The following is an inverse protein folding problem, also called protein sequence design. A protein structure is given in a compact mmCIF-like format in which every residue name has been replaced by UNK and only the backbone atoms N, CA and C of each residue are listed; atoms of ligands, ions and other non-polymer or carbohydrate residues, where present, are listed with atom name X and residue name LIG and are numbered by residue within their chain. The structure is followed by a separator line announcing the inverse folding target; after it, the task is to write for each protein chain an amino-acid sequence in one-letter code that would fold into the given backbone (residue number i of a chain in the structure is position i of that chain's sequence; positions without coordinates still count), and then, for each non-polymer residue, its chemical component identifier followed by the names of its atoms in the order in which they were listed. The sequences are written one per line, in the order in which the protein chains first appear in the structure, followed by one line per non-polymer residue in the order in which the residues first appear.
data_IF_650471231109
#
_entry.id   IF_650471231109
#
_cell.length_a   1.000
_cell.length_b   1.000
_cell.length_c   1.000
_cell.angle_alpha   90.00
_cell.angle_beta   90.00
_cell.angle_gamma   90.00
#
_symmetry.space_group_name_H-M   'P 1'
#
loop_
_entity.id
_entity.type
_entity.pdbx_description
1 polymer ?
#
# COMPACT_ATOMS: atom_id res chain seq x y z
N UNK A 1 30.94 38.04 -0.18
CA UNK A 1 31.02 36.63 -0.60
C UNK A 1 29.32 36.31 -0.04
N UNK A 2 28.43 36.52 -1.07
CA UNK A 2 27.10 36.64 -0.45
C UNK A 2 26.47 35.39 -1.20
N UNK A 3 26.26 34.35 0.10
CA UNK A 3 25.75 33.31 -0.19
C UNK A 3 24.48 33.13 -0.02
N UNK A 4 23.48 33.06 -1.43
CA UNK A 4 21.93 32.43 -1.20
C UNK A 4 21.51 31.82 -0.57
N UNK A 5 20.69 31.50 0.42
CA UNK A 5 19.78 30.90 1.17
C UNK A 5 19.69 29.50 -0.19
N UNK A 6 19.65 28.45 -0.23
CA UNK A 6 19.24 27.10 -0.49
C UNK A 6 17.93 26.82 -0.38
N UNK A 7 16.57 27.70 -0.63
CA UNK A 7 15.28 27.26 -0.51
C UNK A 7 15.78 25.95 -0.93
N UNK A 8 15.37 24.69 0.55
CA UNK A 8 14.72 23.43 0.44
C UNK A 8 13.49 23.52 -0.46
N UNK A 9 13.71 23.00 -1.43
CA UNK A 9 12.28 22.50 -2.60
C UNK A 9 11.51 22.13 -1.47
N UNK A 10 10.32 22.26 -1.58
CA UNK A 10 8.85 21.18 -0.83
C UNK A 10 9.59 20.16 -0.54
N UNK A 11 9.33 19.80 0.84
CA UNK A 11 10.01 18.32 0.53
C UNK A 11 8.51 17.84 0.22
N UNK A 12 8.93 16.71 -0.47
CA UNK A 12 8.13 16.11 -0.99
C UNK A 12 6.93 14.98 0.50
N UNK A 13 5.81 15.85 0.60
CA UNK A 13 5.49 15.03 1.85
C UNK A 13 4.99 13.09 1.76
N UNK A 14 5.61 12.63 2.33
CA UNK A 14 5.32 11.04 2.32
C UNK A 14 3.96 11.17 2.38
N UNK A 15 2.87 10.64 1.39
CA UNK A 15 1.60 10.14 1.63
C UNK A 15 1.80 8.78 2.30
N UNK A 16 0.88 8.80 3.44
CA UNK A 16 0.48 7.44 3.92
C UNK A 16 -0.48 6.43 3.12
N UNK A 17 -0.15 5.39 3.01
CA UNK A 17 -0.95 4.43 1.94
C UNK A 17 -1.35 3.63 3.29
N UNK A 18 -2.40 2.94 3.30
CA UNK A 18 -2.99 1.23 3.33
C UNK A 18 -2.12 0.23 2.99
N UNK A 19 -1.83 -0.52 3.63
CA UNK A 19 -1.09 -1.98 2.78
C UNK A 19 -2.12 -2.87 2.87
N UNK A 20 -2.68 -3.98 2.47
CA UNK A 20 -3.69 -4.74 2.66
C UNK A 20 -2.99 -6.14 2.22
N UNK A 21 -2.13 -7.01 3.78
CA UNK A 21 -1.66 -8.23 3.09
C UNK A 21 -2.53 -9.30 3.41
N UNK A 22 -2.51 -10.51 2.97
CA UNK A 22 -2.89 -11.74 3.25
C UNK A 22 -1.97 -12.55 2.91
N UNK A 23 -1.99 -12.92 4.62
CA UNK A 23 -1.17 -14.07 4.96
C UNK A 23 -2.09 -15.63 5.24
N UNK A 24 -1.06 -16.74 4.60
CA UNK A 24 -1.46 -18.31 5.14
C UNK A 24 -1.14 -17.93 6.51
N UNK A 25 -1.83 -18.65 7.37
CA UNK A 25 -1.43 -19.05 8.91
C UNK A 25 -0.58 -20.23 9.05
N UNK A 26 -0.88 -21.12 8.31
CA UNK A 26 -0.17 -22.17 8.73
C UNK A 26 1.22 -22.77 7.79
N UNK A 27 1.48 -21.84 6.59
CA UNK A 27 2.48 -22.17 5.89
C UNK A 27 3.14 -20.82 6.04
N UNK A 28 3.10 -19.74 6.93
CA UNK A 28 3.22 -18.05 6.85
C UNK A 28 3.65 -17.67 5.70
N UNK A 29 3.19 -17.88 4.66
CA UNK A 29 3.46 -17.43 3.26
C UNK A 29 2.20 -16.47 2.78
N UNK A 30 2.95 -15.04 2.32
CA UNK A 30 2.15 -14.25 1.48
C UNK A 30 1.39 -14.67 0.36
N UNK A 31 -0.19 -14.67 0.23
CA UNK A 31 -0.88 -14.98 -0.79
C UNK A 31 -1.45 -13.94 -1.25
N UNK A 32 -1.00 -12.92 -0.56
CA UNK A 32 -1.40 -11.27 -1.21
C UNK A 32 -1.28 -10.10 -0.75
N UNK A 33 -0.62 -9.00 -1.58
CA UNK A 33 -0.59 -7.84 -0.68
C UNK A 33 -1.09 -7.25 -1.83
N UNK A 34 -1.88 -5.96 -1.44
CA UNK A 34 -2.48 -4.85 -2.13
C UNK A 34 -2.50 -3.81 -1.44
N UNK A 35 -2.06 -2.48 -2.17
CA UNK A 35 -1.54 -0.97 -1.20
C UNK A 35 -3.05 -0.13 -1.78
N UNK A 36 -3.38 0.46 -0.84
CA UNK A 36 -4.38 1.47 -1.11
C UNK A 36 -4.51 2.81 -0.59
N UNK A 37 -4.95 3.47 -1.57
CA UNK A 37 -4.66 5.34 -0.47
C UNK A 37 -5.42 5.39 0.20
N UNK A 38 -5.22 5.89 1.35
CA UNK A 38 -5.73 6.31 3.05
C UNK A 38 -7.35 7.18 2.75
N UNK A 39 -7.58 7.41 1.19
CA UNK A 39 -8.94 7.68 0.96
C UNK A 39 -9.93 7.10 -0.04
N UNK A 40 -9.52 5.61 -0.20
CA UNK A 40 -10.03 4.87 -0.85
C UNK A 40 -10.71 3.60 0.59
N UNK A 41 -11.75 3.96 0.06
CA UNK A 41 -12.31 3.10 1.16
C UNK A 41 -12.34 1.27 0.88
N UNK A 42 -12.01 0.51 2.55
CA UNK A 42 -11.92 -0.42 2.50
C UNK A 42 -13.15 -1.39 1.32
N UNK A 43 -13.75 -1.05 1.35
CA UNK A 43 -14.69 -1.90 0.32
C UNK A 43 -14.57 -1.53 -0.99
N UNK A 44 -13.91 -1.04 -1.60
CA UNK A 44 -13.08 -0.70 -2.87
C UNK A 44 -12.37 -2.12 -3.02
N UNK A 45 -11.70 -2.03 -2.31
CA UNK A 45 -10.24 -3.24 -2.42
C UNK A 45 -10.72 -4.21 -2.33
N UNK A 46 -11.74 -4.81 -1.00
CA UNK A 46 -12.02 -5.65 -0.82
C UNK A 46 -12.12 -7.15 -1.66
N UNK A 47 -13.38 -6.37 -2.69
CA UNK A 47 -13.51 -7.17 -4.19
C UNK A 47 -12.35 -7.99 -4.62
N UNK A 48 -11.63 -7.15 -5.01
CA UNK A 48 -10.17 -7.60 -6.05
C UNK A 48 -9.59 -8.59 -5.21
N UNK A 49 -9.45 -8.07 -3.50
CA UNK A 49 -8.44 -9.09 -2.88
C UNK A 49 -9.05 -10.68 -2.97
N UNK A 50 -10.27 -10.65 -2.34
CA UNK A 50 -11.07 -11.72 -2.53
C UNK A 50 -11.03 -13.01 -3.75
N UNK A 51 -11.06 -12.35 -4.66
CA UNK A 51 -11.08 -12.75 -6.24
C UNK A 51 -9.30 -13.31 -6.21
N UNK A 52 -8.53 -12.36 -6.25
CA UNK A 52 -6.75 -13.05 -6.08
C UNK A 52 -6.86 -14.53 -5.32
N UNK A 53 -7.15 -14.19 -4.00
CA UNK A 53 -7.41 -15.18 -2.98
C UNK A 53 -7.90 -16.44 -3.53
N UNK A 54 -9.62 -16.71 -4.32
CA UNK A 54 -9.68 -17.47 -4.65
C UNK A 54 -9.36 -18.06 -5.68
N UNK A 55 -8.52 -17.47 -6.56
CA UNK A 55 -7.90 -17.64 -8.11
C UNK A 55 -6.60 -18.46 -7.56
N UNK A 56 -5.84 -18.69 -6.10
CA UNK A 56 -4.54 -18.80 -5.67
C UNK A 56 -5.08 -20.75 -4.84
N UNK A 57 -6.31 -20.70 -4.55
CA UNK A 57 -6.45 -21.58 -4.20
C UNK A 57 -6.76 -23.12 -5.09
N UNK A 58 -5.70 -23.35 -5.35
CA UNK A 58 -6.01 -25.07 -6.48
C UNK A 58 -5.44 -25.89 -5.61
#
# INVERSE_FOLDING_TARGET
MNKKPCKHGKEKRCIWCKLHLAVDVYTHEIITAEVSLISVGDNEVLPTLINLLQRKIQ
#
